data_IF_564912095249
#
_entry.id   IF_564912095249
#
_cell.length_a   1.000
_cell.length_b   1.000
_cell.length_c   1.000
_cell.angle_alpha   90.00
_cell.angle_beta   90.00
_cell.angle_gamma   90.00
#
_symmetry.space_group_name_H-M   'P 1'
#
loop_
_entity.id
_entity.type
_entity.pdbx_description
1 polymer ?
#
# COMPACT_ATOMS: atom_id res chain seq x y z
N UNK A 1 17.57 -3.96 -0.54
CA UNK A 1 16.84 -5.37 -0.28
C UNK A 1 15.14 -4.81 0.17
N UNK A 2 14.63 -5.04 -1.00
CA UNK A 2 12.97 -4.43 -1.28
C UNK A 2 12.37 -5.66 -0.11
N UNK A 3 12.82 -6.96 -0.64
CA UNK A 3 12.05 -7.96 -0.13
C UNK A 3 12.14 -8.27 1.87
N UNK A 4 13.45 -7.56 2.27
CA UNK A 4 13.57 -7.63 3.47
C UNK A 4 12.85 -6.40 4.11
N UNK A 5 12.60 -5.49 3.62
CA UNK A 5 11.72 -4.03 3.73
C UNK A 5 10.90 -4.71 3.80
N UNK A 6 9.84 -5.63 3.16
CA UNK A 6 8.58 -5.88 2.67
C UNK A 6 8.36 -6.89 4.25
N UNK A 7 9.16 -7.58 4.12
CA UNK A 7 9.26 -8.48 5.77
C UNK A 7 8.84 -7.89 6.97
N UNK A 8 9.57 -6.74 7.26
CA UNK A 8 10.09 -5.75 8.28
C UNK A 8 8.85 -4.83 8.10
N UNK A 9 8.17 -4.58 7.29
CA UNK A 9 6.66 -3.67 7.08
C UNK A 9 5.78 -4.61 7.22
N UNK A 10 5.36 -5.93 6.91
CA UNK A 10 4.60 -6.94 7.23
C UNK A 10 5.10 -7.10 8.45
N UNK A 11 5.53 -7.18 9.53
CA UNK A 11 5.66 -6.91 10.97
C UNK A 11 5.48 -5.83 11.98
N UNK A 12 5.41 -4.77 11.19
CA UNK A 12 4.78 -3.61 11.49
C UNK A 12 3.24 -3.57 11.44
N UNK A 13 2.29 -3.54 10.75
CA UNK A 13 1.37 -4.26 10.41
C UNK A 13 1.02 -5.11 11.49
N UNK A 14 1.25 -6.41 11.49
CA UNK A 14 1.07 -7.22 12.54
C UNK A 14 1.24 -7.05 14.17
N UNK A 15 1.78 -6.04 13.98
CA UNK A 15 1.75 -5.35 15.58
C UNK A 15 0.80 -3.71 15.77
N UNK A 16 0.36 -3.34 14.53
CA UNK A 16 -0.43 -2.42 14.19
C UNK A 16 -1.12 -2.25 13.17
N UNK A 17 -2.37 -3.06 13.22
CA UNK A 17 -3.18 -3.64 11.85
C UNK A 17 -3.90 -2.03 11.31
N UNK A 18 -4.16 -0.76 12.20
CA UNK A 18 -4.78 0.10 11.94
C UNK A 18 -3.58 1.34 11.44
N UNK A 19 -2.12 0.98 11.24
CA UNK A 19 -1.59 2.17 11.02
C UNK A 19 -1.18 1.83 9.07
N UNK A 20 -1.90 2.97 8.85
CA UNK A 20 -2.22 3.11 7.44
C UNK A 20 -1.17 3.69 6.82
N UNK A 21 0.07 4.07 7.14
CA UNK A 21 1.21 4.38 6.43
C UNK A 21 1.91 3.54 6.38
N UNK A 22 1.88 2.25 7.15
CA UNK A 22 2.83 1.48 6.91
C UNK A 22 2.19 0.43 5.49
N UNK A 23 0.75 0.57 5.38
CA UNK A 23 0.72 -0.37 4.04
C UNK A 23 0.40 0.64 2.96
N UNK A 24 0.32 1.96 2.91
CA UNK A 24 1.25 2.54 2.19
C UNK A 24 2.89 2.07 1.28
N UNK A 25 3.64 2.03 2.23
CA UNK A 25 4.97 1.64 2.26
C UNK A 25 5.42 0.47 1.83
N UNK A 26 4.25 -0.90 2.48
CA UNK A 26 4.35 -2.11 2.12
C UNK A 26 4.00 -2.02 0.57
N UNK A 27 2.99 -1.49 -0.13
CA UNK A 27 2.68 -1.18 -1.46
C UNK A 27 3.62 -0.52 -1.90
N UNK A 28 4.25 0.70 -2.01
CA UNK A 28 5.43 0.89 -2.90
C UNK A 28 6.91 -0.14 -2.77
N UNK A 29 7.12 -0.83 -1.24
CA UNK A 29 7.97 -1.94 -1.53
C UNK A 29 7.53 -3.12 -2.71
N UNK A 30 6.26 -3.56 -2.82
CA UNK A 30 5.75 -4.49 -3.25
C UNK A 30 5.88 -4.10 -5.03
N UNK A 31 5.51 -2.73 -5.10
CA UNK A 31 5.33 -2.29 -6.31
C UNK A 31 7.02 -2.37 -6.89
N UNK A 32 8.26 -2.18 -6.41
CA UNK A 32 9.88 -2.34 -6.57
C UNK A 32 9.95 -3.88 -6.54
N UNK A 33 9.19 -4.68 -6.43
CA UNK A 33 9.62 -5.66 -6.01
C UNK A 33 9.00 -6.38 -7.53
N UNK A 34 8.21 -5.68 -8.37
CA UNK A 34 7.30 -6.62 -9.68
C UNK A 34 6.00 -7.28 -9.13
N UNK A 35 5.50 -7.31 -7.92
CA UNK A 35 4.08 -7.41 -7.52
C UNK A 35 3.08 -6.34 -7.35
N UNK A 36 2.81 -5.94 -8.21
CA UNK A 36 1.72 -5.09 -8.75
C UNK A 36 0.42 -5.31 -8.37
N UNK A 37 -0.08 -6.88 -8.11
CA UNK A 37 -1.51 -7.28 -8.04
C UNK A 37 -1.63 -7.06 -6.23
N UNK A 38 -0.64 -7.45 -5.82
CA UNK A 38 -0.23 -7.76 -4.25
C UNK A 38 0.22 -6.45 -3.94
N UNK A 39 0.59 -4.93 -4.35
CA UNK A 39 1.32 -3.93 -4.15
C UNK A 39 -0.62 -3.01 -4.18
N UNK A 40 -1.48 -3.29 -5.30
CA UNK A 40 -2.77 -2.67 -4.96
C UNK A 40 -3.75 -3.77 -3.81
N UNK A 41 -3.67 -4.57 -3.88
CA UNK A 41 -4.45 -5.10 -3.19
C UNK A 41 -4.17 -4.63 -1.23
N UNK A 42 -2.89 -4.35 -0.99
CA UNK A 42 -2.05 -3.79 0.39
C UNK A 42 -2.46 -2.05 0.18
N UNK A 43 -2.67 -2.04 -0.83
CA UNK A 43 -3.39 -0.39 -1.01
C UNK A 43 -5.03 -0.67 -0.33
N UNK A 44 -5.63 -1.60 -0.67
CA UNK A 44 -7.05 -1.48 -0.57
C UNK A 44 -7.88 -2.08 0.70
N UNK A 45 -6.56 -2.59 1.39
CA UNK A 45 -6.75 -3.26 2.38
C UNK A 45 -6.27 -2.21 3.95
N UNK A 46 -5.56 -1.39 3.44
CA UNK A 46 -4.81 0.11 4.27
C UNK A 46 -5.86 1.02 4.10
N UNK A 47 -6.89 1.30 3.50
CA UNK A 47 -7.36 2.54 3.12
C UNK A 47 -8.98 1.92 3.86
N UNK A 48 -9.47 0.64 4.20
CA UNK A 48 -10.42 0.53 5.44
C UNK A 48 -9.95 1.36 6.26
N UNK A 49 -9.01 1.50 6.44
CA UNK A 49 -8.24 1.75 7.97
C UNK A 49 -8.58 3.27 8.31
N UNK A 50 -8.22 3.93 6.98
CA UNK A 50 -8.44 5.59 6.91
C UNK A 50 -10.06 5.64 6.85
N UNK A 51 -10.62 4.87 6.48
CA UNK A 51 -12.28 5.28 6.12
C UNK A 51 -13.06 5.08 7.26
N UNK A 52 -12.07 3.94 8.05
CA UNK A 52 -12.36 3.92 9.36
C UNK A 52 -12.25 4.85 10.49
N UNK A 53 -10.63 5.75 10.61
CA UNK A 53 -10.50 6.39 11.26
C UNK A 53 -11.19 8.52 11.06
N UNK A 54 -11.46 8.66 9.78
CA UNK A 54 -11.98 10.01 9.08
C UNK A 54 -13.16 9.57 8.25
N UNK A 55 -14.37 10.15 8.32
CA UNK A 55 -15.39 10.44 7.58
C UNK A 55 -14.45 11.25 6.10
N UNK A 56 -13.89 10.44 5.38
CA UNK A 56 -13.49 11.69 4.50
C UNK A 56 -11.86 10.90 3.86
N UNK A 57 -12.31 9.93 2.85
CA UNK A 57 -11.30 10.14 1.50
C UNK A 57 -9.76 9.88 1.93
N UNK A 58 -9.31 9.00 1.17
CA UNK A 58 -7.76 8.28 0.91
C UNK A 58 -7.79 9.78 0.06
N UNK A 59 -7.41 10.73 0.69
CA UNK A 59 -7.31 12.11 0.08
C UNK A 59 -6.00 12.64 -0.01
N UNK A 60 -4.79 12.03 0.54
CA UNK A 60 -3.09 12.37 0.11
C UNK A 60 -2.83 11.79 -1.47
N UNK A 61 -2.97 12.85 -2.56
CA UNK A 61 -2.49 12.69 -3.71
C UNK A 61 -1.65 11.93 -4.00
N UNK A 62 -0.69 11.75 -3.42
CA UNK A 62 0.38 10.81 -2.71
C UNK A 62 0.17 9.01 -3.25
N UNK A 63 -1.38 8.81 -2.79
CA UNK A 63 -1.85 7.88 -2.80
C UNK A 63 -2.37 7.36 -4.12
N UNK A 64 -3.09 8.33 -4.69
CA UNK A 64 -4.27 8.26 -5.96
C UNK A 64 -3.07 8.64 -6.70
N UNK A 65 -1.84 8.86 -6.76
CA UNK A 65 -0.62 8.46 -7.89
C UNK A 65 0.20 7.41 -7.61
N UNK A 66 0.05 6.89 -6.43
CA UNK A 66 0.95 5.55 -6.45
C UNK A 66 -0.39 4.32 -7.28
N UNK A 67 -1.58 4.63 -6.38
CA UNK A 67 -2.82 3.58 -7.36
C UNK A 67 -2.80 3.56 -8.59
N UNK A 68 -2.85 4.81 -8.93
CA UNK A 68 -3.17 5.18 -10.61
C UNK A 68 -1.25 4.61 -11.45
N UNK A 69 -0.34 4.55 -10.82
CA UNK A 69 0.99 3.86 -11.23
C UNK A 69 1.18 2.81 -11.35
N UNK A 70 0.20 2.05 -10.27
CA UNK A 70 0.33 0.59 -10.17
C UNK A 70 -0.57 0.00 -10.91
N UNK A 71 -1.64 0.37 -11.11
CA UNK A 71 -3.25 0.53 -12.01
C UNK A 71 -1.95 0.45 -13.63
N UNK A 72 -1.40 1.16 -13.77
CA UNK A 72 -0.93 1.11 -15.26
C UNK A 72 0.18 0.36 -15.41
N UNK A 73 1.14 0.28 -14.15
CA UNK A 73 2.13 -0.91 -14.27
C UNK A 73 1.56 -2.08 -14.62
N UNK A 74 0.40 -2.75 -14.56
CA UNK A 74 -0.47 -4.12 -14.38
C UNK A 74 -0.76 -4.22 -15.94
N UNK A 75 -1.29 -2.93 -16.12
CA UNK A 75 -2.08 -2.53 -17.52
C UNK A 75 -1.17 -3.21 -18.89
N UNK A 76 0.36 -2.50 -18.21
CA UNK A 76 1.70 -2.60 -19.65
C UNK A 76 2.19 -4.19 -19.01
N UNK A 77 1.63 -5.16 -18.90
CA UNK A 77 2.63 -6.29 -18.45
C UNK A 77 1.92 -7.27 -19.07
#
# INVERSE_FOLDING_TARGET
MFEEAEMVTLKAIETREDHYDAYIQLAEIQMHLGKYETALETLEKGSKYVEADIEGEVDSDEVKALKSQIESLINNN
#
